data_IF_755110477244
#
_entry.id   IF_755110477244
#
_cell.length_a   1.000
_cell.length_b   1.000
_cell.length_c   1.000
_cell.angle_alpha   90.00
_cell.angle_beta   90.00
_cell.angle_gamma   90.00
#
_symmetry.space_group_name_H-M   'P 1'
#
loop_
_entity.id
_entity.type
_entity.pdbx_description
1 polymer ?
#
# COMPACT_ATOMS: atom_id res chain seq x y z
N UNK A 1 -3.81 -27.83 -23.22
CA UNK A 1 -2.32 -27.46 -22.90
C UNK A 1 -1.63 -26.32 -23.06
N UNK A 2 -1.72 -25.90 -23.97
CA UNK A 2 -1.28 -24.75 -24.55
C UNK A 2 -1.60 -23.07 -23.36
N UNK A 3 -2.97 -23.34 -23.20
CA UNK A 3 -3.79 -22.57 -22.36
C UNK A 3 -2.92 -22.34 -21.47
N UNK A 4 -2.85 -23.75 -20.54
CA UNK A 4 -2.31 -23.79 -19.04
C UNK A 4 -0.96 -23.34 -19.08
N UNK A 5 0.18 -23.16 -19.99
CA UNK A 5 1.50 -22.91 -19.92
C UNK A 5 1.38 -21.55 -20.43
N UNK A 6 0.46 -20.46 -20.60
CA UNK A 6 0.10 -19.46 -20.83
C UNK A 6 -0.16 -18.50 -19.68
N UNK A 7 -1.21 -19.06 -18.92
CA UNK A 7 -2.05 -18.76 -17.84
C UNK A 7 -0.33 -18.18 -16.72
N UNK A 8 -0.05 -19.44 -16.50
CA UNK A 8 1.08 -19.68 -15.37
C UNK A 8 2.48 -18.25 -15.41
N UNK A 9 2.54 -17.99 -17.04
CA UNK A 9 3.51 -17.15 -17.38
C UNK A 9 3.41 -15.81 -17.03
N UNK A 10 1.73 -15.13 -17.06
CA UNK A 10 1.18 -14.32 -16.68
C UNK A 10 1.29 -13.96 -15.01
N UNK A 11 0.82 -14.77 -14.34
CA UNK A 11 1.05 -14.51 -12.98
C UNK A 11 2.49 -14.66 -12.33
N UNK A 12 3.67 -14.96 -13.03
CA UNK A 12 4.87 -15.22 -12.98
C UNK A 12 5.16 -13.29 -12.87
N UNK A 13 4.79 -12.79 -13.87
CA UNK A 13 5.19 -11.39 -14.07
C UNK A 13 4.51 -10.15 -13.17
N UNK A 14 3.52 -10.87 -12.67
CA UNK A 14 2.98 -9.90 -11.70
C UNK A 14 3.51 -9.73 -10.46
N UNK A 15 4.30 -11.29 -10.05
CA UNK A 15 5.26 -11.19 -8.86
C UNK A 15 6.21 -10.33 -8.75
N UNK A 16 6.92 -9.39 -9.88
CA UNK A 16 8.12 -8.67 -10.08
C UNK A 16 7.77 -7.22 -9.92
N UNK A 17 6.01 -6.53 -9.56
CA UNK A 17 5.80 -5.69 -9.37
C UNK A 17 6.56 -5.01 -8.27
N UNK A 18 7.50 -4.83 -7.85
CA UNK A 18 8.31 -3.74 -6.93
C UNK A 18 7.40 -2.93 -6.35
N UNK A 19 6.76 -2.88 -4.77
CA UNK A 19 6.19 -1.65 -4.20
C UNK A 19 7.02 -0.31 -4.44
N UNK A 20 6.89 0.65 -5.07
CA UNK A 20 7.52 1.80 -4.68
C UNK A 20 7.83 2.40 -2.96
N UNK A 21 9.02 2.74 -2.75
CA UNK A 21 9.74 2.73 -1.49
C UNK A 21 9.08 4.13 -0.81
N UNK A 22 8.35 3.75 0.60
CA UNK A 22 6.89 4.98 0.75
C UNK A 22 7.35 5.67 1.03
N UNK A 23 8.92 5.99 1.34
CA UNK A 23 9.84 7.03 2.22
C UNK A 23 10.09 7.84 0.84
N UNK A 24 9.92 7.36 -0.14
CA UNK A 24 10.48 8.24 -1.33
C UNK A 24 8.97 8.77 -2.04
N UNK A 25 7.95 8.61 -1.63
CA UNK A 25 6.53 9.26 -2.05
C UNK A 25 5.83 9.93 -1.12
N UNK A 26 6.17 9.80 0.54
CA UNK A 26 5.71 10.63 1.32
C UNK A 26 6.70 12.21 0.99
N UNK A 27 8.25 11.69 0.70
CA UNK A 27 9.12 13.16 0.57
C UNK A 27 8.60 13.54 -1.09
N UNK A 28 8.33 13.41 -2.11
CA UNK A 28 7.86 13.95 -3.05
C UNK A 28 6.70 14.59 -3.30
N UNK A 29 5.85 14.72 -2.08
CA UNK A 29 4.60 14.86 -1.58
C UNK A 29 4.64 16.01 -0.73
N UNK A 30 5.84 16.20 0.16
CA UNK A 30 6.29 17.35 0.60
C UNK A 30 7.27 18.16 -0.36
N UNK A 31 8.06 17.65 -1.30
CA UNK A 31 8.21 18.61 -2.26
C UNK A 31 7.46 19.56 -3.34
N UNK A 32 6.41 18.86 -3.22
CA UNK A 32 4.99 19.19 -4.30
C UNK A 32 4.54 20.37 -3.14
N UNK A 33 3.98 20.23 -2.16
CA UNK A 33 3.37 20.92 -1.41
C UNK A 33 4.95 22.64 -1.13
N UNK A 34 6.03 22.46 -1.81
CA UNK A 34 7.01 23.60 -1.37
C UNK A 34 7.67 23.77 -0.19
N UNK A 35 7.32 22.40 0.61
CA UNK A 35 8.32 22.62 1.83
C UNK A 35 9.89 22.49 1.75
N UNK A 36 10.78 22.91 2.37
CA UNK A 36 12.15 23.09 1.86
C UNK A 36 12.83 21.93 3.21
N UNK A 37 13.89 21.44 2.15
CA UNK A 37 14.26 20.23 2.43
C UNK A 37 15.34 20.70 3.32
N UNK A 38 15.44 20.09 4.69
CA UNK A 38 16.83 20.05 5.46
C UNK A 38 16.15 21.30 7.07
N UNK A 39 14.51 21.75 6.68
CA UNK A 39 13.97 22.27 7.69
C UNK A 39 13.00 21.51 8.74
N UNK A 40 12.92 21.85 9.61
CA UNK A 40 11.88 21.39 10.75
C UNK A 40 10.55 20.91 10.15
N UNK A 41 10.05 22.26 8.93
CA UNK A 41 8.69 21.98 8.40
C UNK A 41 8.88 20.85 7.86
N UNK A 42 9.85 20.92 6.75
CA UNK A 42 9.74 19.17 6.12
C UNK A 42 10.04 17.82 6.80
N UNK A 43 10.63 17.88 7.64
CA UNK A 43 10.41 17.09 9.09
C UNK A 43 9.05 16.67 9.10
N UNK A 44 8.21 17.50 9.46
CA UNK A 44 7.05 17.70 10.57
C UNK A 44 5.94 17.20 9.09
N UNK A 45 6.25 17.74 7.37
CA UNK A 45 5.77 17.18 6.59
C UNK A 45 5.67 15.49 6.44
N UNK A 46 7.01 15.02 6.36
CA UNK A 46 7.01 13.70 6.28
C UNK A 46 6.98 12.65 7.70
N UNK A 47 6.91 13.32 8.79
CA UNK A 47 5.93 12.40 10.01
C UNK A 47 4.79 12.61 9.66
N UNK A 48 3.73 13.58 9.48
CA UNK A 48 2.24 13.59 8.92
C UNK A 48 2.02 12.72 7.65
N UNK A 49 2.82 12.94 6.87
CA UNK A 49 2.09 11.95 5.50
C UNK A 49 2.64 10.46 6.20
N UNK A 50 3.96 10.12 7.03
CA UNK A 50 4.14 8.49 7.32
C UNK A 50 3.21 8.47 8.03
N UNK A 51 2.27 8.97 9.12
CA UNK A 51 1.45 8.70 10.05
C UNK A 51 0.30 8.57 9.47
N UNK A 52 -0.08 9.41 8.36
CA UNK A 52 -1.20 9.33 7.63
C UNK A 52 -1.43 7.94 6.94
N UNK A 53 -0.29 7.39 6.34
CA UNK A 53 0.13 5.92 5.77
C UNK A 53 0.02 5.03 6.29
N UNK A 54 0.49 5.07 7.91
CA UNK A 54 0.18 3.86 8.72
C UNK A 54 -1.32 3.62 9.11
N UNK A 55 -2.09 5.11 9.40
CA UNK A 55 -3.67 4.73 9.66
C UNK A 55 -4.43 4.42 8.72
N UNK A 56 -3.84 4.30 7.10
CA UNK A 56 -4.01 4.24 6.20
C UNK A 56 -4.50 2.50 6.20
N UNK A 57 -3.40 1.67 6.49
CA UNK A 57 -2.60 0.17 6.14
C UNK A 57 -3.74 0.03 7.46
N UNK A 58 -3.67 0.38 9.11
CA UNK A 58 -4.31 -0.29 9.55
C UNK A 58 -6.02 -0.18 9.43
N UNK A 59 -6.16 0.93 8.80
CA UNK A 59 -8.12 0.78 7.61
C UNK A 59 -8.12 -0.22 7.08
N UNK A 60 -7.52 -0.36 6.07
CA UNK A 60 -7.43 -1.87 5.07
C UNK A 60 -7.31 -2.91 5.37
N UNK A 61 -6.59 -2.84 6.91
CA UNK A 61 -6.30 -4.16 7.45
C UNK A 61 -7.61 -4.44 8.03
N UNK A 62 -8.29 -3.39 8.72
CA UNK A 62 -9.46 -4.04 9.54
C UNK A 62 -10.37 -4.10 8.73
N UNK A 63 -10.87 -3.79 7.54
CA UNK A 63 -11.70 -3.76 6.68
C UNK A 63 -11.44 -5.12 5.93
N UNK A 64 -10.33 -5.55 5.72
CA UNK A 64 -9.91 -6.87 5.44
C UNK A 64 -10.11 -8.01 6.32
N UNK A 65 -10.19 -7.96 7.50
CA UNK A 65 -10.16 -8.88 8.49
C UNK A 65 -11.51 -8.55 8.69
N UNK A 66 -12.30 -7.82 8.84
CA UNK A 66 -14.14 -7.76 9.07
C UNK A 66 -14.45 -8.67 7.74
N UNK A 67 -13.85 -8.17 6.36
CA UNK A 67 -14.46 -9.23 5.31
C UNK A 67 -14.19 -10.37 5.26
N UNK A 68 -12.94 -11.03 6.29
CA UNK A 68 -13.02 -12.30 6.02
C UNK A 68 -13.17 -12.85 6.80
N UNK A 69 -13.67 -12.64 8.25
CA UNK A 69 -15.15 -13.40 9.31
C UNK A 69 -16.00 -12.93 8.65
N UNK A 70 -16.18 -12.07 7.83
CA UNK A 70 -18.12 -12.17 7.39
C UNK A 70 -18.01 -13.62 6.37
N UNK A 71 -17.19 -13.62 5.85
CA UNK A 71 -17.15 -14.81 4.67
C UNK A 71 -17.32 -16.04 5.68
N UNK A 72 -16.16 -16.54 6.76
CA UNK A 72 -15.77 -17.87 7.11
C UNK A 72 -17.39 -17.84 7.73
N UNK A 73 -18.18 -16.84 8.88
CA UNK A 73 -19.65 -17.11 9.28
C UNK A 73 -20.89 -17.68 8.12
N UNK A 74 -20.61 -17.43 6.96
CA UNK A 74 -21.42 -17.68 5.67
C UNK A 74 -21.11 -19.18 4.91
N UNK A 75 -20.15 -19.73 5.59
CA UNK A 75 -20.36 -21.27 5.17
C UNK A 75 -20.12 -22.32 5.78
N UNK A 76 -21.31 -22.22 7.25
CA UNK A 76 -21.58 -22.58 7.93
C UNK A 76 -23.22 -23.38 8.18
N UNK A 77 -23.80 -22.95 7.00
CA UNK A 77 -25.22 -23.23 6.79
C UNK A 77 -25.51 -24.50 5.79
#
# INVERSE_FOLDING_TARGET
>A
MRIIAASALTLALGACASTPDPIVEDRSRCDAYGFQRGTDAYANCVMTQDRDRERRYERQGERRAYRAERSYGSGEE
#
